data_IF_726000418590
#
_entry.id   IF_726000418590
#
_cell.length_a   1.000
_cell.length_b   1.000
_cell.length_c   1.000
_cell.angle_alpha   90.00
_cell.angle_beta   90.00
_cell.angle_gamma   90.00
#
_symmetry.space_group_name_H-M   'P 1'
#
loop_
_entity.id
_entity.type
_entity.pdbx_description
1 polymer ?
#
# COMPACT_ATOMS: atom_id res chain seq x y z
N UNK A 1 -24.61 -10.86 2.89
CA UNK A 1 -24.69 -10.32 1.61
C UNK A 1 -24.34 -8.55 2.17
N UNK A 2 -23.48 -8.30 2.19
CA UNK A 2 -23.51 -6.94 2.54
C UNK A 2 -22.68 -6.20 1.28
N UNK A 3 -23.76 -5.60 0.72
CA UNK A 3 -23.08 -5.17 -0.65
C UNK A 3 -22.32 -4.12 -0.42
N UNK A 4 -21.82 -3.10 -1.26
CA UNK A 4 -20.81 -1.86 -1.55
C UNK A 4 -20.60 -0.65 -0.44
N UNK A 5 -22.33 -1.16 0.20
CA UNK A 5 -22.50 0.18 1.33
C UNK A 5 -22.66 -0.28 2.52
N UNK A 6 -21.28 -0.17 3.54
CA UNK A 6 -21.67 -0.48 4.93
C UNK A 6 -21.87 0.62 6.42
N UNK A 7 -22.65 1.80 5.97
CA UNK A 7 -23.33 2.74 6.48
C UNK A 7 -21.84 2.87 7.34
N UNK A 8 -20.47 3.21 7.06
CA UNK A 8 -19.15 3.76 7.79
C UNK A 8 -19.09 4.86 7.34
N UNK A 9 -19.45 5.66 6.14
CA UNK A 9 -19.08 7.11 5.65
C UNK A 9 -20.16 7.43 4.83
N UNK A 10 -20.59 8.93 4.73
CA UNK A 10 -21.00 9.29 3.21
C UNK A 10 -20.21 9.01 2.35
N UNK A 11 -19.02 9.00 2.13
CA UNK A 11 -18.01 8.96 0.78
C UNK A 11 -18.17 7.34 0.50
N UNK A 12 -18.41 6.62 0.97
CA UNK A 12 -19.66 5.10 0.40
C UNK A 12 -20.14 5.55 -0.86
N UNK A 13 -21.24 6.65 -0.51
CA UNK A 13 -22.44 6.65 -2.21
C UNK A 13 -21.62 6.99 -3.08
N UNK A 14 -20.32 7.39 -2.96
CA UNK A 14 -19.77 7.90 -4.04
C UNK A 14 -18.71 6.77 -4.46
N UNK A 15 -18.27 6.64 -5.82
CA UNK A 15 -17.11 5.63 -6.54
C UNK A 15 -15.87 6.61 -6.38
N UNK A 16 -15.33 7.14 -4.99
CA UNK A 16 -13.87 8.00 -5.57
C UNK A 16 -13.37 6.86 -4.04
N UNK A 17 -12.12 6.32 -4.79
CA UNK A 17 -11.52 5.73 -3.74
C UNK A 17 -10.86 6.78 -2.74
N UNK A 18 -10.43 6.03 -1.42
CA UNK A 18 -9.59 7.18 -0.66
C UNK A 18 -8.37 7.70 -0.96
N UNK A 19 -7.85 6.52 -2.06
CA UNK A 19 -6.55 7.05 -2.58
C UNK A 19 -6.61 8.68 -3.05
N UNK A 20 -7.91 8.62 -3.38
CA UNK A 20 -8.21 9.97 -4.34
C UNK A 20 -7.57 11.16 -3.63
N UNK A 21 -7.36 11.33 -2.33
CA UNK A 21 -6.72 12.63 -1.55
C UNK A 21 -5.40 12.29 -1.42
N UNK A 22 -4.57 11.40 -1.86
CA UNK A 22 -3.42 10.82 -2.09
C UNK A 22 -2.34 12.00 -1.71
N UNK A 23 -2.32 13.24 -2.73
CA UNK A 23 -1.37 14.10 -3.28
C UNK A 23 -1.47 15.03 -1.83
N UNK A 24 -2.29 15.68 -1.55
CA UNK A 24 -2.81 16.35 -0.53
C UNK A 24 -2.28 15.72 1.08
N UNK A 25 -2.33 14.33 1.30
CA UNK A 25 -1.47 13.62 2.39
C UNK A 25 -0.05 13.80 1.84
N UNK A 26 0.51 13.44 1.35
CA UNK A 26 1.55 13.64 1.18
C UNK A 26 2.18 14.92 1.04
N UNK A 27 1.60 15.97 0.55
CA UNK A 27 1.77 17.13 0.68
C UNK A 27 1.82 17.80 2.46
N UNK A 28 0.79 17.58 2.68
CA UNK A 28 0.64 18.07 4.08
C UNK A 28 2.04 17.28 5.17
N UNK A 29 2.19 15.77 4.78
CA UNK A 29 3.31 15.07 5.87
C UNK A 29 4.62 14.78 5.26
N UNK A 30 4.58 15.32 4.04
CA UNK A 30 6.21 14.81 3.20
C UNK A 30 6.38 13.18 3.09
N UNK A 31 7.65 12.92 2.10
CA UNK A 31 7.69 11.60 1.47
C UNK A 31 7.94 10.68 2.68
N UNK A 32 8.98 12.00 3.31
CA UNK A 32 10.09 11.04 4.50
C UNK A 32 9.60 10.46 5.15
N UNK A 33 8.09 10.96 5.79
CA UNK A 33 7.66 10.45 6.91
C UNK A 33 6.43 9.23 6.54
N UNK A 34 6.22 9.17 4.99
CA UNK A 34 5.25 8.09 4.43
C UNK A 34 6.65 6.42 4.74
N UNK A 35 7.54 6.77 4.06
CA UNK A 35 8.91 5.81 4.65
C UNK A 35 8.68 5.51 5.58
N UNK A 36 9.68 6.48 6.51
CA UNK A 36 9.40 5.75 8.09
C UNK A 36 8.28 5.20 8.67
N UNK A 37 7.29 5.72 8.92
CA UNK A 37 6.20 5.22 9.19
C UNK A 37 5.93 3.76 8.53
N UNK A 38 5.99 3.33 7.43
CA UNK A 38 5.59 2.08 6.45
C UNK A 38 6.52 1.03 6.47
N UNK A 39 8.15 1.42 6.81
CA UNK A 39 9.19 1.08 7.24
C UNK A 39 8.77 0.70 8.67
N UNK A 40 8.26 1.22 9.48
CA UNK A 40 8.13 0.59 10.74
C UNK A 40 7.01 -0.46 11.24
N UNK A 41 6.18 0.01 10.19
CA UNK A 41 4.98 -0.86 10.35
C UNK A 41 5.72 -2.55 10.12
N UNK A 42 6.37 -2.14 8.68
CA UNK A 42 6.93 -3.39 8.18
C UNK A 42 7.85 -4.33 9.26
N UNK A 43 8.72 -3.64 10.15
CA UNK A 43 9.57 -4.11 11.06
C UNK A 43 8.62 -4.30 12.00
N UNK A 44 7.35 -4.29 12.36
CA UNK A 44 6.42 -5.04 12.99
C UNK A 44 5.67 -5.73 13.19
N UNK A 45 5.95 -6.42 11.23
CA UNK A 45 5.04 -7.18 10.96
C UNK A 45 3.39 -6.75 10.50
N UNK A 46 3.27 -5.77 10.29
CA UNK A 46 2.22 -4.89 10.13
C UNK A 46 2.08 -4.67 8.47
N UNK A 47 2.51 -5.76 7.35
CA UNK A 47 2.98 -5.67 5.74
C UNK A 47 1.78 -5.14 5.50
N UNK A 48 0.30 -5.10 5.50
CA UNK A 48 -0.83 -4.17 4.96
C UNK A 48 -0.97 -3.19 4.91
N UNK A 49 -0.64 -2.72 6.50
CA UNK A 49 -0.26 -1.30 6.73
C UNK A 49 0.47 -0.37 6.41
N UNK A 50 1.82 -1.31 6.05
CA UNK A 50 2.78 -0.48 4.86
C UNK A 50 2.56 -0.56 4.04
N UNK A 51 1.74 -1.45 3.13
CA UNK A 51 1.63 -1.10 1.45
C UNK A 51 0.23 0.21 1.73
N UNK A 52 -0.12 0.10 2.28
CA UNK A 52 -1.26 1.05 2.66
C UNK A 52 -0.71 2.34 2.49
N UNK A 53 0.67 3.03 3.28
CA UNK A 53 1.37 3.99 3.31
C UNK A 53 2.08 3.87 1.93
N UNK A 54 2.51 2.94 1.31
CA UNK A 54 3.51 3.17 0.44
C UNK A 54 2.22 3.76 -0.23
N UNK A 55 1.17 2.97 -0.80
CA UNK A 55 0.25 2.96 -2.09
C UNK A 55 -0.27 4.57 -2.36
N UNK A 56 -0.06 5.35 -0.67
CA UNK A 56 -0.44 6.82 -1.15
C UNK A 56 1.02 7.58 -1.38
N UNK A 57 2.11 7.21 -1.18
CA UNK A 57 3.03 8.05 -1.76
C UNK A 57 3.34 7.64 -3.16
N UNK A 58 3.50 6.34 -3.31
CA UNK A 58 3.68 5.94 -4.57
C UNK A 58 2.43 6.46 -6.09
N UNK A 59 1.29 6.87 -5.09
CA UNK A 59 0.06 7.18 -6.11
C UNK A 59 0.44 8.67 -6.11
N UNK A 60 1.37 9.54 -5.82
CA UNK A 60 1.55 10.99 -5.90
C UNK A 60 3.20 10.99 -6.62
N UNK A 61 4.14 9.60 -5.84
CA UNK A 61 5.20 9.86 -6.51
C UNK A 61 5.82 8.17 -7.07
N UNK A 62 5.35 8.57 -8.14
CA UNK A 62 5.59 6.49 -8.68
C UNK A 62 6.87 6.26 -8.89
N UNK A 63 7.99 6.74 -8.80
CA UNK A 63 9.41 6.62 -8.97
C UNK A 63 10.18 6.78 -7.82
N UNK A 64 9.48 6.90 -6.47
CA UNK A 64 9.92 7.54 -5.30
C UNK A 64 10.77 5.94 -4.49
N UNK A 65 12.38 5.92 -4.60
CA UNK A 65 12.95 4.97 -4.61
C UNK A 65 12.93 4.16 -3.16
N UNK A 66 12.43 4.71 -2.04
CA UNK A 66 12.57 3.92 -0.72
C UNK A 66 11.40 3.44 -0.89
N UNK A 67 9.93 3.91 -1.17
CA UNK A 67 9.28 3.87 -1.32
C UNK A 67 8.72 2.19 -1.72
N UNK A 68 9.28 2.28 -3.24
CA UNK A 68 8.72 1.06 -3.96
C UNK A 68 9.79 0.10 -3.27
N UNK A 69 11.07 -0.14 -2.47
CA UNK A 69 11.64 -0.74 -1.91
C UNK A 69 11.21 -1.44 -0.65
N UNK A 70 9.99 -0.49 0.13
CA UNK A 70 9.65 -0.68 1.70
C UNK A 70 8.30 -1.94 0.92
N UNK A 71 7.79 -1.33 0.03
CA UNK A 71 6.20 -1.94 -1.14
C UNK A 71 6.95 -3.26 -1.69
N UNK A 72 8.11 -3.63 -2.20
CA UNK A 72 8.37 -4.78 -2.22
C UNK A 72 8.97 -5.53 -0.98
N UNK A 73 9.72 -5.11 -0.10
CA UNK A 73 9.79 -5.86 0.83
C UNK A 73 8.24 -5.99 1.56
N UNK A 74 7.57 -5.59 1.88
CA UNK A 74 5.92 -5.90 2.25
C UNK A 74 5.43 -6.90 1.60
N UNK A 75 5.51 -7.09 0.45
CA UNK A 75 5.38 -8.42 -0.53
C UNK A 75 5.47 -9.41 -0.10
N UNK A 76 7.06 -9.40 0.18
CA UNK A 76 8.13 -10.34 -0.03
C UNK A 76 7.39 -11.54 1.31
N UNK A 77 7.42 -10.17 2.93
CA UNK A 77 7.14 -10.54 3.97
C UNK A 77 5.45 -11.23 3.91
N UNK A 78 4.32 -10.87 3.06
CA UNK A 78 2.87 -11.30 3.23
C UNK A 78 3.31 -12.62 2.12
N UNK A 79 4.08 -13.08 0.86
CA UNK A 79 4.56 -14.07 0.18
C UNK A 79 4.92 -15.41 1.12
N UNK A 80 5.96 -14.97 1.81
CA UNK A 80 7.03 -15.92 3.02
C UNK A 80 5.69 -16.53 4.16
N UNK A 81 4.49 -15.73 4.28
CA UNK A 81 3.77 -16.01 5.50
C UNK A 81 2.63 -16.09 5.00
N UNK A 82 2.32 -16.45 3.38
CA UNK A 82 1.01 -17.00 3.01
C UNK A 82 1.33 -18.80 2.53
N UNK A 83 0.43 -19.43 2.86
CA UNK A 83 0.41 -21.18 2.18
C UNK A 83 -0.69 -20.80 0.77
N UNK A 84 -1.52 -20.19 0.87
CA UNK A 84 -2.27 -19.89 -0.76
C UNK A 84 -2.05 -19.91 -2.17
N UNK A 85 -2.13 -20.53 -2.72
CA UNK A 85 -1.63 -20.43 -3.82
C UNK A 85 -1.73 -19.01 -4.37
N UNK A 86 -3.18 -18.60 -4.81
CA UNK A 86 -3.32 -17.36 -5.13
C UNK A 86 -2.61 -15.96 -4.84
N UNK A 87 -2.59 -15.63 -3.65
CA UNK A 87 -2.00 -14.81 -2.60
C UNK A 87 -0.73 -14.91 -3.31
N UNK A 88 0.15 -15.98 -3.48
CA UNK A 88 1.66 -16.09 -3.34
C UNK A 88 1.60 -16.00 -5.17
N UNK A 89 0.46 -16.28 -6.13
CA UNK A 89 0.91 -16.25 -7.19
C UNK A 89 0.66 -14.57 -7.48
N UNK A 90 -0.29 -13.94 -7.07
CA UNK A 90 -0.37 -12.11 -6.91
C UNK A 90 0.41 -11.31 -6.55
N UNK A 91 0.94 -11.98 -5.41
CA UNK A 91 2.49 -11.34 -4.32
C UNK A 91 3.68 -11.08 -5.24
N UNK A 92 4.12 -12.21 -5.72
CA UNK A 92 4.89 -12.47 -6.79
C UNK A 92 4.96 -11.81 -7.84
N UNK A 93 3.77 -11.73 -8.31
CA UNK A 93 3.71 -10.46 -9.65
C UNK A 93 3.62 -9.27 -9.24
N UNK A 94 3.22 -8.66 -8.47
CA UNK A 94 3.34 -7.20 -7.58
C UNK A 94 4.76 -7.19 -7.33
N UNK A 95 5.86 -7.76 -6.63
CA UNK A 95 7.20 -7.72 -6.61
C UNK A 95 7.45 -7.26 -7.95
N UNK A 96 7.61 -8.41 -9.03
CA UNK A 96 7.92 -7.96 -10.41
C UNK A 96 7.41 -6.92 -10.90
N UNK A 97 6.32 -6.83 -10.47
CA UNK A 97 6.07 -5.23 -11.56
C UNK A 97 6.66 -3.87 -10.69
N UNK A 98 6.89 -4.26 -9.00
CA UNK A 98 7.24 -2.96 -8.65
C UNK A 98 8.87 -3.21 -8.76
N UNK A 99 9.90 -3.60 -9.09
CA UNK A 99 11.21 -3.72 -9.35
C UNK A 99 11.16 -3.48 -10.98
N UNK A 100 10.17 -3.17 -11.81
CA UNK A 100 10.78 -2.91 -13.32
C UNK A 100 10.56 -1.16 -12.93
N UNK A 101 12.18 -0.69 -13.81
CA UNK A 101 12.38 0.77 -13.79
C UNK A 101 11.49 1.79 -14.37
#
# INVERSE_FOLDING_TARGET
>A
YAGWFHHRSTTELFGVTPLAVAPDLVAAAGADAFVDMAAAHLQAGRAVEALQLTDILLATEPRHAEALRVAVAAHEHLYENTTNFWERAWLRRSIAKLEKP
#
